data_IF_686983015519
#
_entry.id   IF_686983015519
#
_cell.length_a   1.000
_cell.length_b   1.000
_cell.length_c   1.000
_cell.angle_alpha   90.00
_cell.angle_beta   90.00
_cell.angle_gamma   90.00
#
_symmetry.space_group_name_H-M   'P 1'
#
loop_
_entity.id
_entity.type
_entity.pdbx_description
1 polymer ?
#
# COMPACT_ATOMS: atom_id res chain seq x y z
N UNK A 1 -27.89 -14.65 -44.88
CA UNK A 1 -26.84 -15.24 -46.04
C UNK A 1 -25.64 -14.76 -45.92
N UNK A 2 -24.99 -16.09 -45.03
CA UNK A 2 -23.11 -16.29 -45.35
C UNK A 2 -22.94 -16.11 -43.68
N UNK A 3 -22.19 -17.21 -42.89
CA UNK A 3 -21.44 -17.57 -42.15
C UNK A 3 -19.88 -16.78 -42.64
N UNK A 4 -19.25 -16.56 -41.83
CA UNK A 4 -17.52 -17.33 -42.20
C UNK A 4 -16.86 -17.09 -40.70
N UNK A 5 -16.99 -18.25 -39.83
CA UNK A 5 -15.68 -18.50 -38.98
C UNK A 5 -14.24 -18.85 -39.24
N UNK A 6 -13.07 -17.95 -38.91
CA UNK A 6 -11.83 -18.86 -39.00
C UNK A 6 -11.10 -19.19 -37.71
N UNK A 7 -11.08 -20.24 -37.81
CA UNK A 7 -10.20 -20.34 -36.16
C UNK A 7 -8.44 -20.92 -36.83
N UNK A 8 -7.53 -20.85 -36.04
CA UNK A 8 -5.85 -21.09 -36.18
C UNK A 8 -5.68 -21.88 -35.32
N UNK A 9 -5.50 -22.72 -35.56
CA UNK A 9 -4.47 -24.18 -34.60
C UNK A 9 -2.67 -23.81 -35.03
N UNK A 10 -2.11 -24.26 -34.18
CA UNK A 10 -0.46 -24.51 -34.75
C UNK A 10 -0.60 -25.78 -33.69
N UNK A 11 0.41 -26.48 -34.87
CA UNK A 11 0.34 -27.72 -34.29
C UNK A 11 2.02 -28.19 -33.45
N UNK A 12 1.79 -28.97 -33.20
CA UNK A 12 3.17 -29.77 -32.55
C UNK A 12 4.01 -31.19 -33.38
N UNK A 13 5.01 -31.12 -33.85
CA UNK A 13 5.88 -32.26 -34.39
C UNK A 13 7.08 -32.23 -32.91
N UNK A 14 7.65 -33.15 -32.26
CA UNK A 14 7.89 -34.77 -32.41
C UNK A 14 9.06 -35.43 -32.47
N UNK A 15 8.60 -36.30 -31.64
CA UNK A 15 10.21 -37.34 -31.70
C UNK A 15 11.52 -37.92 -30.84
N UNK A 16 11.52 -38.33 -29.98
CA UNK A 16 11.39 -40.26 -29.65
C UNK A 16 13.09 -39.93 -30.09
N UNK A 17 13.05 -41.07 -29.00
CA UNK A 17 14.83 -41.60 -28.43
C UNK A 17 14.46 -42.51 -27.36
N UNK A 18 14.61 -44.25 -27.35
CA UNK A 18 14.61 -45.20 -26.86
C UNK A 18 16.04 -45.56 -26.29
N UNK A 19 15.99 -46.53 -24.88
CA UNK A 19 16.82 -47.19 -24.60
C UNK A 19 16.73 -47.53 -23.38
N UNK A 20 16.74 -48.93 -22.76
CA UNK A 20 16.50 -49.84 -21.82
C UNK A 20 17.74 -50.31 -21.90
N UNK A 21 18.31 -50.64 -20.51
CA UNK A 21 19.22 -51.48 -19.93
C UNK A 21 19.32 -51.77 -18.71
N UNK A 22 18.72 -52.79 -18.26
CA UNK A 22 18.97 -54.23 -17.10
C UNK A 22 20.32 -53.62 -16.59
N UNK A 23 20.87 -54.50 -14.82
CA UNK A 23 21.14 -55.33 -15.00
C UNK A 23 21.70 -55.00 -13.10
N UNK A 24 21.26 -55.91 -12.29
CA UNK A 24 21.72 -56.46 -10.96
C UNK A 24 23.40 -56.22 -10.46
N UNK A 25 23.43 -56.29 -8.90
CA UNK A 25 24.37 -57.07 -8.41
C UNK A 25 25.07 -56.82 -6.79
N UNK A 26 24.27 -57.58 -6.55
CA UNK A 26 24.45 -58.81 -5.26
C UNK A 26 25.36 -57.76 -3.91
N UNK A 27 24.19 -58.86 -2.99
CA UNK A 27 24.77 -59.23 -1.50
C UNK A 27 25.66 -59.20 -0.92
N UNK A 28 26.64 -59.19 0.08
CA UNK A 28 26.92 -60.17 1.36
C UNK A 28 27.82 -59.64 2.45
N UNK A 29 26.98 -59.39 3.49
CA UNK A 29 27.16 -59.92 4.76
C UNK A 29 28.94 -59.86 5.41
N UNK A 30 29.35 -59.50 6.28
CA UNK A 30 29.81 -60.21 7.79
C UNK A 30 30.66 -58.97 8.61
N UNK A 31 30.15 -58.99 9.40
CA UNK A 31 30.75 -59.05 10.95
C UNK A 31 32.13 -59.13 11.53
N UNK A 32 32.73 -58.12 12.21
CA UNK A 32 33.67 -58.42 13.06
C UNK A 32 33.63 -57.36 14.32
N UNK A 33 33.60 -57.83 15.19
CA UNK A 33 33.92 -56.80 16.91
C UNK A 33 35.06 -56.46 16.55
N UNK A 34 35.51 -55.32 17.51
CA UNK A 34 36.38 -54.84 18.43
C UNK A 34 36.27 -53.70 19.08
N UNK A 35 36.23 -53.59 20.53
CA UNK A 35 36.01 -52.71 21.69
C UNK A 35 37.51 -52.52 21.38
N UNK A 36 37.35 -50.62 22.07
CA UNK A 36 38.23 -50.10 22.63
C UNK A 36 37.94 -49.21 23.38
N UNK A 37 37.77 -48.35 24.50
CA UNK A 37 37.82 -47.06 25.30
C UNK A 37 38.62 -46.41 25.09
N UNK A 38 37.59 -45.24 25.08
CA UNK A 38 38.41 -44.06 24.89
C UNK A 38 37.52 -42.73 25.97
N UNK A 39 38.60 -42.14 26.53
CA UNK A 39 38.06 -41.10 27.60
C UNK A 39 36.62 -39.75 27.17
N UNK A 40 35.73 -39.53 27.81
CA UNK A 40 35.55 -38.63 27.71
C UNK A 40 36.04 -37.13 28.19
N UNK A 41 36.28 -36.47 27.51
CA UNK A 41 36.73 -35.53 27.55
C UNK A 41 35.82 -34.05 27.06
N UNK A 42 35.18 -33.29 28.12
CA UNK A 42 34.10 -32.54 27.80
C UNK A 42 34.96 -31.11 27.49
N UNK A 43 34.79 -30.54 25.93
CA UNK A 43 35.23 -29.39 26.02
C UNK A 43 34.63 -28.60 26.59
N UNK A 44 34.56 -27.80 27.73
CA UNK A 44 33.66 -26.73 27.85
C UNK A 44 33.61 -25.59 26.94
N UNK A 45 32.86 -25.66 25.65
CA UNK A 45 32.58 -24.49 24.60
C UNK A 45 31.93 -23.53 25.34
N UNK A 46 32.42 -22.70 25.86
CA UNK A 46 31.62 -21.29 25.83
C UNK A 46 30.87 -20.89 24.38
N UNK A 47 29.75 -21.35 24.41
CA UNK A 47 29.08 -20.74 23.44
C UNK A 47 28.69 -19.42 23.32
N UNK A 48 29.44 -18.71 23.16
CA UNK A 48 28.79 -17.40 22.92
C UNK A 48 27.77 -16.89 21.62
N UNK A 49 27.02 -16.84 21.64
CA UNK A 49 25.95 -16.76 20.38
C UNK A 49 26.25 -15.89 20.20
N UNK A 50 26.95 -16.00 18.93
CA UNK A 50 27.05 -14.63 18.22
C UNK A 50 25.31 -14.48 17.55
N UNK A 51 24.58 -13.10 17.71
CA UNK A 51 23.30 -13.28 17.60
C UNK A 51 23.37 -13.39 16.04
N UNK A 52 21.96 -14.17 15.68
CA UNK A 52 22.15 -14.18 13.93
C UNK A 52 21.77 -12.63 13.51
N UNK A 53 23.06 -12.21 12.54
CA UNK A 53 22.36 -11.25 11.96
C UNK A 53 21.55 -11.50 10.61
N UNK A 54 20.79 -13.14 10.78
CA UNK A 54 20.05 -12.74 9.84
C UNK A 54 18.49 -12.17 9.60
N UNK A 55 18.29 -12.30 8.65
CA UNK A 55 16.86 -11.76 8.03
C UNK A 55 15.45 -12.40 8.84
N UNK A 56 15.10 -11.66 9.60
CA UNK A 56 13.66 -12.43 10.01
C UNK A 56 12.27 -11.43 9.40
N UNK A 57 11.45 -12.55 8.93
CA UNK A 57 10.06 -12.23 8.54
C UNK A 57 9.80 -11.16 9.24
N UNK A 58 9.07 -10.48 8.70
CA UNK A 58 8.00 -9.33 9.77
C UNK A 58 6.78 -9.03 8.26
N UNK A 59 5.42 -9.18 9.33
CA UNK A 59 4.44 -8.77 8.78
C UNK A 59 3.69 -7.49 9.95
N UNK A 60 3.21 -6.34 9.01
CA UNK A 60 2.73 -4.95 9.30
C UNK A 60 1.37 -5.09 9.15
N UNK A 61 0.33 -5.38 10.06
CA UNK A 61 -1.06 -5.39 9.44
C UNK A 61 -1.67 -3.91 10.17
N UNK A 62 -2.07 -3.64 8.76
CA UNK A 62 -2.88 -2.38 8.46
C UNK A 62 -4.56 -2.57 8.56
N UNK A 63 -5.13 -1.76 9.65
CA UNK A 63 -6.98 -1.62 9.45
C UNK A 63 -7.06 -0.22 8.98
N UNK A 64 -8.38 -0.07 8.81
CA UNK A 64 -8.74 1.19 8.10
C UNK A 64 -10.92 1.03 8.89
N UNK A 65 -10.41 2.20 9.88
CA UNK A 65 -11.84 2.87 9.92
C UNK A 65 -12.19 4.27 9.95
N UNK A 66 -13.52 4.42 9.71
CA UNK A 66 -14.31 5.88 10.09
C UNK A 66 -14.66 5.64 11.38
N UNK A 67 -13.92 6.54 12.29
CA UNK A 67 -14.06 6.36 13.85
C UNK A 67 -13.90 5.40 14.32
N UNK A 68 -15.13 4.47 14.58
CA UNK A 68 -15.13 3.17 15.05
C UNK A 68 -15.45 2.03 14.00
N UNK A 69 -16.10 2.26 12.89
CA UNK A 69 -16.89 1.90 12.03
C UNK A 69 -15.29 0.84 11.14
N UNK A 70 -15.93 0.11 11.11
CA UNK A 70 -14.32 -1.02 9.97
C UNK A 70 -15.06 -0.34 8.94
N UNK A 71 -14.02 -0.13 7.88
CA UNK A 71 -14.13 0.13 6.37
C UNK A 71 -14.56 -0.84 6.01
N UNK A 72 -15.27 -0.82 4.92
CA UNK A 72 -16.17 -2.05 4.11
C UNK A 72 -17.00 -1.39 2.78
N UNK A 73 -16.84 -1.92 1.83
CA UNK A 73 -17.90 -1.26 0.94
C UNK A 73 -19.37 -1.15 1.02
N UNK A 74 -19.07 -2.19 1.87
CA UNK A 74 -20.97 -2.37 2.42
C UNK A 74 -21.10 -1.38 3.42
N UNK A 75 -20.16 -0.81 4.40
CA UNK A 75 -19.87 -0.43 5.91
C UNK A 75 -21.03 1.20 5.22
N UNK A 76 -22.07 1.70 5.97
CA UNK A 76 -22.42 3.14 6.24
C UNK A 76 -21.09 3.81 7.30
N UNK A 77 -20.82 4.91 6.55
CA UNK A 77 -20.05 5.88 7.37
C UNK A 77 -20.67 6.76 7.78
N UNK A 78 -20.82 7.08 9.37
CA UNK A 78 -21.97 8.37 9.96
C UNK A 78 -20.99 9.19 10.36
N UNK A 79 -21.85 10.49 11.02
CA UNK A 79 -21.00 12.10 11.29
C UNK A 79 -19.60 12.17 10.58
N UNK A 80 -19.37 12.61 9.67
CA UNK A 80 -18.21 12.31 8.76
C UNK A 80 -17.78 13.63 8.47
N UNK A 81 -17.26 14.70 9.07
CA UNK A 81 -16.52 16.26 8.85
C UNK A 81 -17.38 16.95 9.80
N UNK A 82 -17.27 18.47 9.26
CA UNK A 82 -17.99 19.45 9.81
C UNK A 82 -19.55 19.44 10.15
N UNK A 83 -20.08 18.51 9.31
CA UNK A 83 -21.37 18.76 8.84
C UNK A 83 -22.39 17.38 9.64
N UNK A 84 -21.03 16.20 9.40
CA UNK A 84 -22.13 15.27 10.13
C UNK A 84 -22.63 14.46 9.21
N UNK A 85 -21.53 14.69 7.63
CA UNK A 85 -22.19 13.74 6.53
C UNK A 85 -22.42 12.25 6.68
N UNK A 86 -22.81 11.35 5.97
CA UNK A 86 -23.15 10.20 6.19
C UNK A 86 -22.79 9.13 4.29
N UNK A 87 -22.45 8.54 4.24
CA UNK A 87 -22.00 7.92 3.15
C UNK A 87 -21.05 6.25 3.04
N UNK A 88 -20.82 6.42 2.05
CA UNK A 88 -19.93 4.75 1.32
C UNK A 88 -19.04 5.17 0.78
N UNK A 89 -17.93 3.81 1.18
CA UNK A 89 -16.60 4.21 0.22
C UNK A 89 -16.84 4.04 -1.38
N UNK A 90 -16.10 5.06 -2.00
CA UNK A 90 -16.07 4.60 -3.25
C UNK A 90 -14.76 3.77 -3.84
N UNK A 91 -13.78 4.26 -3.28
CA UNK A 91 -12.58 3.80 -3.35
C UNK A 91 -11.84 3.82 -1.76
N UNK A 92 -10.81 2.91 -1.89
CA UNK A 92 -10.54 2.96 -0.54
C UNK A 92 -9.05 2.16 -0.12
N UNK A 93 -8.02 2.77 -0.75
CA UNK A 93 -6.54 2.33 -1.00
C UNK A 93 -5.52 3.26 -1.34
N UNK A 94 -4.10 2.63 -0.96
CA UNK A 94 -3.11 3.79 -0.87
C UNK A 94 -1.64 2.84 -0.85
N UNK A 95 -1.10 3.73 -1.20
CA UNK A 95 0.55 3.55 -1.42
C UNK A 95 1.29 3.29 -0.48
N UNK A 96 2.31 2.78 0.19
CA UNK A 96 3.12 2.53 1.41
C UNK A 96 4.70 2.20 0.69
N UNK A 97 5.74 3.34 1.21
CA UNK A 97 6.74 2.53 0.85
C UNK A 97 8.03 3.08 1.77
N UNK A 98 9.40 2.61 1.33
CA UNK A 98 10.40 3.34 2.47
C UNK A 98 9.43 2.82 3.93
N UNK A 99 9.64 1.84 4.06
CA UNK A 99 8.87 0.93 5.68
C UNK A 99 10.71 0.73 6.62
N UNK A 100 10.80 1.68 7.18
CA UNK A 100 12.09 0.83 8.38
C UNK A 100 10.94 0.44 9.88
N UNK A 101 11.58 -0.10 10.60
CA UNK A 101 11.13 -0.12 12.16
C UNK A 101 12.43 0.55 12.67
N UNK A 102 11.84 1.43 13.93
CA UNK A 102 12.90 2.25 14.83
C UNK A 102 13.07 1.66 15.98
N UNK A 103 14.49 1.56 16.09
CA UNK A 103 14.92 1.20 17.55
C UNK A 103 14.80 2.16 18.60
N UNK A 104 15.17 1.30 20.45
CA UNK A 104 15.16 1.87 21.09
C UNK A 104 16.11 2.77 21.13
N UNK A 105 17.37 2.98 20.35
CA UNK A 105 18.66 3.39 20.28
C UNK A 105 18.01 4.86 19.18
N UNK A 106 16.99 4.54 18.76
CA UNK A 106 16.55 5.69 17.91
C UNK A 106 17.67 5.44 16.27
N UNK A 107 17.98 3.74 16.38
CA UNK A 107 18.24 3.69 14.73
C UNK A 107 17.38 2.89 14.12
N UNK A 108 17.51 3.43 12.14
CA UNK A 108 16.56 2.39 11.33
C UNK A 108 17.02 1.43 10.88
N UNK A 109 15.79 0.76 11.07
CA UNK A 109 15.79 -0.80 10.12
C UNK A 109 15.43 -1.03 9.07
N UNK A 110 15.63 -0.99 7.81
CA UNK A 110 15.09 -1.23 6.82
C UNK A 110 14.59 -2.39 6.33
N UNK A 111 12.98 -2.12 5.99
CA UNK A 111 12.27 -3.47 5.94
C UNK A 111 12.42 -3.56 4.33
N UNK A 112 12.72 -4.88 3.88
CA UNK A 112 12.93 -5.53 2.55
C UNK A 112 11.66 -5.98 2.55
N UNK A 113 10.75 -5.71 1.32
CA UNK A 113 8.94 -6.02 0.89
C UNK A 113 9.10 -7.34 0.38
N UNK A 114 8.56 -8.49 0.74
CA UNK A 114 8.33 -9.65 -0.22
C UNK A 114 8.01 -9.47 -1.74
N UNK A 115 8.36 -9.78 -2.58
CA UNK A 115 7.79 -9.64 -4.06
C UNK A 115 6.28 -10.17 -4.37
N UNK A 116 5.72 -9.55 -4.72
CA UNK A 116 4.12 -9.68 -4.79
C UNK A 116 3.27 -8.80 -6.08
N UNK A 117 1.73 -9.28 -6.42
CA UNK A 117 1.51 -8.46 -6.96
C UNK A 117 1.03 -6.94 -6.57
N UNK A 118 0.59 -6.94 -5.10
CA UNK A 118 0.35 -6.00 -4.11
C UNK A 118 1.60 -5.62 -3.48
N UNK A 119 2.77 -5.74 -3.54
CA UNK A 119 4.30 -5.14 -3.15
C UNK A 119 5.70 -5.61 -4.23
N UNK A 120 6.02 -4.58 -4.48
CA UNK A 120 7.32 -4.68 -5.62
C UNK A 120 8.40 -3.28 -5.45
N UNK A 121 9.28 -3.23 -5.26
CA UNK A 121 10.75 -2.39 -5.54
C UNK A 121 10.20 -1.71 -4.05
N UNK A 122 10.23 -2.02 -2.99
CA UNK A 122 9.61 -1.68 -1.88
C UNK A 122 8.66 -0.22 -1.94
N UNK A 123 7.67 -0.82 -3.05
CA UNK A 123 6.32 0.13 -2.69
C UNK A 123 5.32 -1.23 -2.55
N UNK A 124 3.79 -1.24 -1.23
CA UNK A 124 2.67 -2.09 -1.34
C UNK A 124 1.85 -0.75 -1.87
N UNK A 125 0.47 -1.90 -2.01
CA UNK A 125 -0.46 -1.14 -2.39
C UNK A 125 -1.53 -1.84 -1.60
N UNK A 126 -1.91 -1.60 -0.59
CA UNK A 126 -3.07 -1.33 0.50
C UNK A 126 -4.25 -1.26 -0.19
N UNK A 127 -5.46 -2.42 -0.11
CA UNK A 127 -7.10 -2.23 -0.54
C UNK A 127 -7.66 -3.19 0.15
N UNK A 128 -8.48 -1.99 0.81
CA UNK A 128 -9.73 -2.35 1.66
C UNK A 128 -11.00 -2.52 1.34
N UNK A 129 -10.98 -2.63 -0.08
CA UNK A 129 -12.57 -2.34 -0.36
C UNK A 129 -12.57 -4.19 -0.64
N UNK A 130 -13.75 -4.83 -0.33
CA UNK A 130 -14.34 -5.83 -0.04
C UNK A 130 -15.12 -6.24 -1.75
N UNK A 131 -15.03 -5.24 -2.28
CA UNK A 131 -15.92 -5.58 -3.47
C UNK A 131 -15.05 -4.40 -4.76
N UNK A 132 -15.04 -4.83 -6.61
CA UNK A 132 -14.73 -4.22 -7.51
C UNK A 132 -16.00 -3.03 -7.45
N UNK A 133 -15.62 -2.35 -8.63
CA UNK A 133 -16.30 -1.70 -9.24
C UNK A 133 -15.47 -0.36 -9.67
N UNK A 134 -16.43 0.46 -10.89
CA UNK A 134 -15.59 1.75 -11.21
C UNK A 134 -16.79 2.92 -11.27
N UNK A 135 -16.03 4.36 -11.29
CA UNK A 135 -17.27 4.72 -12.06
C UNK A 135 -18.37 5.21 -10.76
N UNK A 136 -19.70 5.21 -11.39
CA UNK A 136 -21.05 5.47 -10.27
C UNK A 136 -20.89 3.74 -9.47
N UNK A 137 -20.50 2.40 -9.95
CA UNK A 137 -20.64 1.30 -9.50
C UNK A 137 -19.77 1.38 -8.71
N UNK A 138 -18.70 2.38 -8.19
CA UNK A 138 -17.93 2.09 -7.36
C UNK A 138 -17.86 1.42 -6.17
N UNK A 139 -16.92 -0.17 -5.76
CA UNK A 139 -17.45 -0.76 -4.82
C UNK A 139 -18.17 -1.50 -4.50
N UNK A 140 -19.47 -1.43 -6.05
CA UNK A 140 -20.81 -2.54 -6.09
C UNK A 140 -20.32 -3.24 -6.83
N UNK A 141 -19.05 -3.66 -7.07
CA UNK A 141 -19.38 -5.21 -8.54
C UNK A 141 -18.85 -5.94 -7.21
N UNK A 142 -18.17 -7.22 -8.31
CA UNK A 142 -17.46 -8.56 -7.73
C UNK A 142 -16.75 -8.58 -6.62
N UNK A 143 -16.66 -8.97 -5.69
CA UNK A 143 -15.79 -9.30 -4.74
C UNK A 143 -14.42 -9.29 -5.09
N UNK A 144 -13.58 -8.83 -4.32
CA UNK A 144 -12.18 -8.28 -4.76
C UNK A 144 -10.73 -9.12 -3.86
N UNK A 145 -10.96 -10.21 -4.78
CA UNK A 145 -9.88 -11.37 -4.43
C UNK A 145 -8.40 -11.10 -3.73
N UNK A 146 -8.62 -9.62 -4.69
CA UNK A 146 -7.00 -9.29 -4.06
C UNK A 146 -7.01 -7.42 -3.25
N UNK A 147 -7.47 -8.16 -1.95
CA UNK A 147 -7.45 -7.08 -0.93
C UNK A 147 -6.12 -7.38 -0.19
N UNK A 148 -5.93 -6.37 0.30
CA UNK A 148 -4.33 -6.64 1.02
C UNK A 148 -3.82 -5.64 2.33
N UNK A 149 -4.27 -6.19 3.36
CA UNK A 149 -4.62 -5.32 4.73
C UNK A 149 -3.33 -5.64 5.27
N UNK A 150 -1.77 -6.01 4.81
CA UNK A 150 -0.84 -5.98 5.20
C UNK A 150 0.39 -5.63 4.88
N UNK A 151 1.62 -5.04 4.87
CA UNK A 151 2.89 -5.39 4.39
C UNK A 151 3.89 -6.44 5.10
N UNK A 152 4.42 -7.05 3.72
CA UNK A 152 4.87 -8.36 4.73
C UNK A 152 6.51 -8.48 4.16
N UNK A 153 7.55 -8.33 4.90
CA UNK A 153 8.84 -8.47 4.35
C UNK A 153 9.40 -8.97 5.21
N UNK A 154 10.96 -8.65 5.41
CA UNK A 154 12.51 -9.22 5.72
C UNK A 154 12.73 -7.66 6.68
N UNK A 155 13.69 -8.00 7.54
CA UNK A 155 14.62 -7.09 8.71
C UNK A 155 15.37 -7.56 9.40
N UNK A 156 16.72 -6.97 8.69
CA UNK A 156 17.73 -7.57 9.96
C UNK A 156 17.55 -6.92 11.41
N UNK A 157 17.07 -7.41 12.19
CA UNK A 157 16.94 -7.46 13.75
C UNK A 157 18.19 -7.28 14.76
N UNK A 158 19.09 -8.33 14.99
CA UNK A 158 20.29 -8.21 15.46
C UNK A 158 19.36 -8.65 17.12
N UNK A 159 20.07 -7.45 17.93
CA UNK A 159 19.83 -7.63 19.39
C UNK A 159 19.03 -6.35 19.50
N UNK A 160 18.47 -5.97 18.61
CA UNK A 160 17.97 -4.69 19.08
C UNK A 160 16.58 -4.04 19.55
N UNK A 161 16.07 -3.54 20.15
CA UNK A 161 14.95 -3.60 20.75
C UNK A 161 13.83 -2.71 19.94
N UNK A 162 12.66 -2.87 19.72
CA UNK A 162 11.90 -2.04 18.67
C UNK A 162 11.28 -1.21 19.18
N UNK A 163 10.69 0.10 19.02
CA UNK A 163 10.23 1.60 19.82
C UNK A 163 9.45 2.23 18.41
N UNK A 164 9.27 2.02 17.09
CA UNK A 164 8.54 2.51 16.55
C UNK A 164 8.19 1.95 15.17
N UNK A 165 7.67 2.32 14.47
CA UNK A 165 7.72 1.63 12.87
C UNK A 165 7.33 3.63 12.21
N UNK A 166 8.46 3.77 11.26
CA UNK A 166 8.17 4.71 9.84
C UNK A 166 7.97 4.20 8.29
N UNK A 167 7.10 4.74 7.61
CA UNK A 167 6.34 4.49 6.42
C UNK A 167 6.18 5.97 5.69
N UNK A 168 6.37 5.56 4.78
CA UNK A 168 5.88 7.17 3.32
C UNK A 168 4.60 6.67 2.85
N UNK A 169 4.18 7.32 3.22
CA UNK A 169 2.78 7.55 2.23
C UNK A 169 3.05 8.08 0.84
N UNK A 170 2.61 7.42 -0.26
CA UNK A 170 2.81 7.48 -1.47
C UNK A 170 3.74 6.42 -2.13
N UNK A 171 3.94 6.84 -3.59
CA UNK A 171 5.17 5.85 -4.95
C UNK A 171 6.27 6.79 -4.53
N UNK A 172 7.13 6.43 -4.29
CA UNK A 172 8.72 6.84 -4.60
C UNK A 172 8.96 7.54 -5.32
N UNK A 173 9.79 8.54 -5.90
CA UNK A 173 9.97 9.82 -6.76
C UNK A 173 10.57 8.52 -8.46
N UNK A 174 11.26 8.11 -8.15
CA UNK A 174 11.78 6.91 -8.76
C UNK A 174 10.96 5.99 -9.69
N UNK A 175 9.59 6.11 -9.15
CA UNK A 175 8.45 5.02 -9.94
C UNK A 175 7.57 6.21 -10.26
N UNK A 176 7.07 7.49 -9.83
CA UNK A 176 5.88 8.08 -9.49
C UNK A 176 5.39 8.31 -10.82
N UNK A 177 6.35 8.51 -11.65
CA UNK A 177 5.56 9.11 -13.37
C UNK A 177 6.45 8.15 -14.12
N UNK A 178 6.78 7.04 -13.95
CA UNK A 178 6.98 6.00 -15.01
C UNK A 178 5.86 5.39 -15.60
N UNK A 179 6.17 4.84 -17.02
CA UNK A 179 5.08 4.40 -18.15
C UNK A 179 4.29 3.04 -16.86
N UNK A 180 2.85 3.42 -16.50
CA UNK A 180 1.94 2.60 -15.91
C UNK A 180 1.56 1.45 -16.97
N UNK A 181 1.64 1.42 -18.33
CA UNK A 181 1.13 0.01 -18.78
C UNK A 181 2.31 -0.64 -18.99
N UNK A 182 4.08 -0.51 -18.54
CA UNK A 182 5.16 -0.95 -18.70
C UNK A 182 5.41 -1.09 -17.58
N UNK A 183 5.08 -0.84 -16.23
CA UNK A 183 5.11 -1.21 -14.32
C UNK A 183 4.95 -2.68 -14.47
N UNK A 184 5.32 -2.80 -13.03
CA UNK A 184 4.75 -4.55 -12.41
C UNK A 184 3.85 -4.05 -11.69
N UNK A 185 3.54 -4.80 -11.50
CA UNK A 185 2.73 -4.79 -9.82
C UNK A 185 3.60 -4.15 -8.72
N UNK A 186 3.09 -3.14 -7.70
CA UNK A 186 1.39 -3.13 -7.61
C UNK A 186 1.42 -1.65 -8.44
N UNK A 187 2.39 -1.05 -9.30
CA UNK A 187 1.86 0.24 -9.83
C UNK A 187 1.49 0.12 -11.49
N UNK A 188 1.07 -1.47 -11.99
CA UNK A 188 0.84 -1.35 -13.21
C UNK A 188 -0.77 -0.87 -13.87
N UNK A 189 -0.69 -0.28 -14.08
CA UNK A 189 -2.36 0.36 -14.61
C UNK A 189 -2.47 0.41 -16.30
N UNK A 190 -3.65 -0.44 -16.77
CA UNK A 190 -4.62 -1.35 -16.22
C UNK A 190 -4.19 -2.71 -15.76
N UNK A 191 -4.47 -3.29 -14.16
CA UNK A 191 -4.62 -3.62 -13.55
C UNK A 191 -5.06 -3.35 -11.80
N UNK A 192 -4.08 -3.83 -10.61
CA UNK A 192 -4.66 -3.72 -9.38
C UNK A 192 -4.68 -2.39 -8.85
N UNK A 193 -3.70 -1.62 -9.75
CA UNK A 193 -3.85 -0.32 -9.33
C UNK A 193 -4.88 0.81 -10.49
N UNK A 194 -5.67 -0.20 -11.18
CA UNK A 194 -6.61 0.78 -11.87
C UNK A 194 -7.27 1.89 -11.25
N UNK A 195 -7.35 3.22 -11.76
CA UNK A 195 -8.05 4.49 -11.31
C UNK A 195 -7.03 5.15 -9.70
N UNK A 196 -6.23 4.71 -9.72
CA UNK A 196 -4.94 4.94 -8.72
C UNK A 196 -3.66 5.85 -9.36
N UNK A 197 -4.22 6.42 -10.79
CA UNK A 197 -3.57 6.74 -11.63
C UNK A 197 -4.27 8.11 -11.80
N UNK A 198 -3.84 9.48 -11.98
CA UNK A 198 -4.15 10.81 -12.29
C UNK A 198 -4.42 10.36 -13.83
N UNK A 199 -5.91 11.10 -14.23
CA UNK A 199 -6.50 10.99 -15.42
C UNK A 199 -5.70 12.56 -16.25
N UNK A 200 -5.60 13.27 -15.49
CA UNK A 200 -5.15 15.00 -15.50
C UNK A 200 -3.79 15.47 -15.49
N UNK A 201 -2.97 14.56 -14.65
CA UNK A 201 -2.09 14.60 -14.27
C UNK A 201 -1.07 13.60 -14.76
N UNK A 202 0.17 13.38 -14.97
CA UNK A 202 1.20 12.66 -14.83
C UNK A 202 1.62 11.69 -13.56
N UNK A 203 0.96 10.53 -13.38
CA UNK A 203 1.73 9.62 -12.30
C UNK A 203 0.74 9.51 -11.89
N UNK A 204 0.71 9.09 -10.27
CA UNK A 204 0.33 7.71 -9.39
C UNK A 204 -0.55 8.96 -8.34
N UNK A 205 -1.99 8.69 -7.98
CA UNK A 205 -2.68 8.84 -6.64
C UNK A 205 -2.06 8.03 -5.70
N UNK A 206 -1.24 8.13 -4.37
CA UNK A 206 -1.08 7.93 -3.49
C UNK A 206 -2.11 7.52 -2.84
N UNK A 207 -3.05 7.94 -2.55
CA UNK A 207 -5.01 7.84 -1.91
C UNK A 207 -5.35 7.85 -2.58
N UNK A 208 -6.49 7.00 -2.67
CA UNK A 208 -7.87 6.87 -3.11
C UNK A 208 -8.70 6.38 -2.05
N UNK A 209 -8.74 7.33 -1.30
CA UNK A 209 -9.84 7.78 0.28
C UNK A 209 -11.10 8.44 -0.08
N UNK A 210 -12.01 7.80 -0.86
CA UNK A 210 -13.31 8.08 -1.93
C UNK A 210 -14.43 7.81 -1.03
N UNK A 211 -15.54 8.26 -1.35
CA UNK A 211 -16.58 8.38 -0.78
C UNK A 211 -17.98 8.71 -1.49
N UNK A 212 -19.11 8.03 -1.34
CA UNK A 212 -20.08 8.41 -1.81
C UNK A 212 -20.89 8.75 -0.78
N UNK A 213 -21.68 10.46 -0.75
CA UNK A 213 -22.06 10.92 0.07
C UNK A 213 -23.48 10.99 -0.46
N UNK A 214 -24.74 10.54 0.78
CA UNK A 214 -25.80 10.55 0.84
C UNK A 214 -26.79 11.55 0.72
N UNK A 215 -25.57 13.18 0.67
CA UNK A 215 -25.76 13.94 0.57
C UNK A 215 -25.54 14.95 -0.68
N UNK A 216 -26.33 15.66 -1.64
CA UNK A 216 -25.11 16.58 -2.72
C UNK A 216 -24.49 17.30 -2.20
N UNK A 217 -23.10 17.21 -2.75
CA UNK A 217 -22.19 18.29 -2.38
C UNK A 217 -22.19 19.66 -3.29
N UNK A 218 -22.27 20.73 -2.86
CA UNK A 218 -22.37 21.84 -3.52
C UNK A 218 -21.98 22.85 -3.74
N UNK A 219 -21.80 23.81 -4.69
CA UNK A 219 -20.73 24.80 -5.12
C UNK A 219 -21.19 26.41 -4.85
N UNK A 220 -20.57 26.83 -4.22
CA UNK A 220 -20.77 28.64 -3.76
C UNK A 220 -21.21 29.07 -5.08
N UNK A 221 -21.76 29.86 -5.10
CA UNK A 221 -21.30 30.81 -6.74
C UNK A 221 -22.42 30.13 -7.80
N UNK A 222 -22.21 28.92 -7.91
CA UNK A 222 -22.93 27.51 -9.04
C UNK A 222 -23.47 26.40 -8.40
N UNK A 223 -25.10 27.15 -8.21
CA UNK A 223 -25.95 25.74 -7.79
C UNK A 223 -26.56 24.97 -8.63
N UNK A 224 -26.34 25.02 -10.00
CA UNK A 224 -26.48 24.03 -10.64
C UNK A 224 -25.39 22.88 -10.71
N UNK A 225 -24.27 23.41 -10.21
CA UNK A 225 -23.28 21.94 -10.08
C UNK A 225 -23.29 21.64 -8.34
N UNK A 226 -23.20 20.04 -8.73
CA UNK A 226 -23.40 18.85 -7.51
C UNK A 226 -22.40 17.91 -7.72
N UNK A 227 -22.49 17.20 -7.05
CA UNK A 227 -21.53 15.92 -6.55
C UNK A 227 -21.95 15.17 -5.69
N UNK A 228 -21.46 14.47 -5.72
CA UNK A 228 -22.11 12.99 -4.62
C UNK A 228 -20.62 12.17 -3.88
N UNK A 229 -19.75 12.72 -5.19
CA UNK A 229 -18.33 12.00 -4.53
C UNK A 229 -17.08 12.85 -3.50
N UNK A 230 -17.32 12.53 -3.01
CA UNK A 230 -15.97 13.27 -2.11
C UNK A 230 -14.71 12.39 -2.14
N UNK A 231 -13.96 13.45 -2.66
CA UNK A 231 -12.54 12.49 -2.99
C UNK A 231 -11.17 12.92 -2.09
N UNK A 232 -10.98 12.12 -1.85
CA UNK A 232 -8.61 12.04 -1.37
C UNK A 232 -8.12 12.03 -2.08
N UNK A 233 -7.75 12.36 -3.00
CA UNK A 233 -6.26 12.24 -3.72
C UNK A 233 -5.11 13.28 -3.68
N UNK A 234 -4.20 11.98 -2.61
CA UNK A 234 -3.05 12.50 -2.32
C UNK A 234 -2.16 12.42 -3.62
N UNK A 235 -1.09 12.69 -4.14
CA UNK A 235 -0.13 12.94 -5.24
C UNK A 235 0.88 13.99 -5.69
N UNK A 236 1.89 13.94 -6.28
CA UNK A 236 2.63 15.23 -6.41
C UNK A 236 1.59 15.75 -7.64
N UNK A 237 2.09 16.76 -7.42
CA UNK A 237 1.43 17.85 -8.46
C UNK A 237 1.98 19.11 -8.70
N UNK A 238 2.11 20.00 -9.43
CA UNK A 238 3.10 20.69 -10.40
C UNK A 238 3.87 20.30 -11.33
N UNK A 239 3.68 18.71 -11.70
CA UNK A 239 4.50 18.75 -12.32
C UNK A 239 4.81 19.10 -13.86
N UNK A 240 6.43 18.87 -14.60
CA UNK A 240 6.48 19.20 -15.61
C UNK A 240 7.49 18.17 -16.60
N UNK A 241 7.49 17.93 -17.52
CA UNK A 241 8.16 16.77 -18.54
C UNK A 241 6.92 15.34 -19.15
N UNK A 242 7.60 14.92 -19.82
CA UNK A 242 6.63 13.52 -20.15
C UNK A 242 7.47 12.47 -20.65
N UNK A 243 7.30 11.15 -19.47
CA UNK A 243 7.53 10.32 -18.75
C UNK A 243 7.31 9.04 -20.16
N UNK A 244 6.47 9.20 -20.98
CA UNK A 244 5.66 8.50 -22.54
C UNK A 244 7.28 8.58 -22.94
N UNK A 245 7.41 10.02 -23.59
CA UNK A 245 8.52 10.23 -24.48
C UNK A 245 10.23 10.14 -23.92
N UNK A 246 10.06 9.87 -22.53
CA UNK A 246 11.54 9.59 -21.93
C UNK A 246 12.06 10.71 -21.46
N UNK A 247 11.30 11.88 -20.92
CA UNK A 247 11.53 12.81 -20.47
C UNK A 247 11.48 12.87 -18.82
N UNK A 248 12.54 12.86 -18.18
CA UNK A 248 12.19 13.26 -17.01
C UNK A 248 11.22 14.07 -16.05
N UNK A 249 10.52 13.18 -15.46
CA UNK A 249 9.27 14.46 -14.96
C UNK A 249 9.62 14.66 -13.31
N UNK A 250 9.79 16.17 -13.09
CA UNK A 250 9.87 16.71 -11.60
C UNK A 250 8.51 17.29 -11.40
N UNK A 251 8.18 17.07 -9.86
CA UNK A 251 7.48 17.71 -9.62
C UNK A 251 7.59 19.08 -8.36
N UNK A 252 6.94 20.20 -8.60
CA UNK A 252 7.35 21.34 -7.52
C UNK A 252 6.86 20.69 -5.83
N UNK A 253 5.73 19.61 -6.04
CA UNK A 253 4.91 19.45 -4.95
C UNK A 253 5.03 17.94 -5.01
N UNK A 254 5.78 17.47 -4.16
CA UNK A 254 6.32 15.82 -3.53
C UNK A 254 4.59 15.49 -3.27
N UNK A 255 4.31 15.86 -2.13
CA UNK A 255 3.40 15.67 -1.45
C UNK A 255 3.31 14.22 -0.64
N UNK A 256 3.91 13.91 -0.38
CA UNK A 256 4.73 12.31 0.57
C UNK A 256 4.73 13.41 1.59
N UNK A 257 3.73 12.07 2.54
CA UNK A 257 3.76 11.99 3.78
C UNK A 257 4.40 11.42 4.98
N UNK A 258 5.45 11.31 5.76
CA UNK A 258 6.55 10.58 6.52
C UNK A 258 5.44 10.16 7.92
N UNK A 259 5.16 8.82 8.06
CA UNK A 259 4.01 8.77 8.99
C UNK A 259 5.38 8.30 10.15
N UNK A 260 5.31 8.58 11.12
CA UNK A 260 6.00 7.61 12.36
C UNK A 260 4.73 7.33 13.06
N UNK A 261 5.31 5.90 13.49
CA UNK A 261 4.31 5.90 14.68
C UNK A 261 5.50 5.31 16.19
N UNK A 262 5.34 5.70 17.10
CA UNK A 262 6.21 5.54 18.20
C UNK A 262 5.32 4.24 19.15
N UNK A 263 5.82 3.24 19.84
CA UNK A 263 5.54 2.46 20.55
C UNK A 263 5.16 0.72 19.74
N UNK A 264 5.42 0.99 18.36
CA UNK A 264 5.21 0.02 17.65
C UNK A 264 5.73 -1.75 18.15
N UNK A 265 5.21 -2.43 18.53
CA UNK A 265 5.49 -3.67 18.66
C UNK A 265 5.44 -4.95 17.66
N UNK A 266 6.37 -5.12 16.90
CA UNK A 266 6.15 -6.39 15.89
C UNK A 266 5.35 -7.68 16.32
N UNK A 267 4.19 -8.08 15.07
CA UNK A 267 3.35 -8.74 16.51
C UNK A 267 2.30 -8.94 16.93
N UNK A 268 2.18 -7.71 17.84
CA UNK A 268 1.42 -7.60 18.42
C UNK A 268 0.66 -6.05 18.03
N UNK A 269 1.36 -5.28 17.45
CA UNK A 269 0.37 -3.51 16.50
C UNK A 269 -0.10 -3.68 15.79
N UNK A 270 -0.98 -3.45 15.36
CA UNK A 270 -1.41 -3.25 13.95
C UNK A 270 -1.61 -1.46 13.70
N UNK A 271 -1.48 -1.30 12.67
CA UNK A 271 -1.59 0.35 12.02
C UNK A 271 -2.91 0.48 11.52
N UNK A 272 -3.60 1.44 12.64
CA UNK A 272 -5.05 2.03 11.88
C UNK A 272 -4.61 3.56 10.89
N UNK A 273 -5.44 3.21 10.00
CA UNK A 273 -5.88 4.46 9.79
C UNK A 273 -7.29 4.94 9.63
N UNK A 274 -7.64 6.51 9.82
CA UNK A 274 -8.43 6.86 10.15
C UNK A 274 -9.33 7.70 9.75
N UNK A 275 -10.26 7.41 8.42
CA UNK A 275 -11.26 8.42 7.80
C UNK A 275 -11.88 9.72 8.29
N UNK A 276 -12.40 8.96 9.83
CA UNK A 276 -12.75 10.10 9.96
C UNK A 276 -12.10 11.11 10.74
N UNK A 277 -10.96 11.44 11.47
CA UNK A 277 -9.85 11.75 11.79
C UNK A 277 -9.37 12.62 10.41
N UNK A 278 -9.24 12.04 9.29
CA UNK A 278 -8.51 12.58 7.94
C UNK A 278 -9.69 14.06 7.74
N UNK A 279 -10.94 13.33 7.86
CA UNK A 279 -12.18 14.89 7.21
C UNK A 279 -12.86 15.59 8.21
N UNK A 280 -12.16 14.86 9.65
CA UNK A 280 -12.86 15.92 11.16
C UNK A 280 -13.15 17.15 10.46
N UNK A 281 -12.32 17.42 10.21
CA UNK A 281 -12.19 19.98 10.14
C UNK A 281 -12.69 19.93 8.02
N UNK A 282 -13.62 19.06 7.58
CA UNK A 282 -13.53 19.28 6.28
C UNK A 282 -15.00 19.54 6.33
N UNK A 283 -15.54 20.41 5.14
CA UNK A 283 -17.15 20.37 5.25
C UNK A 283 -17.33 19.34 3.67
N UNK A 284 -17.77 17.92 4.25
CA UNK A 284 -18.43 17.25 2.91
C UNK A 284 -19.52 17.53 2.31
N UNK A 285 -20.13 18.71 2.48
CA UNK A 285 -21.45 19.13 1.74
C UNK A 285 -21.26 19.97 0.79
N UNK A 286 -19.90 20.66 0.97
CA UNK A 286 -19.79 22.01 -0.04
C UNK A 286 -18.26 22.00 -0.69
N UNK A 287 -17.54 22.20 -1.74
CA UNK A 287 -16.67 22.16 -2.67
C UNK A 287 -16.39 23.57 -3.39
N UNK A 288 -15.41 24.28 -2.93
CA UNK A 288 -15.14 25.54 -3.58
C UNK A 288 -14.25 25.37 -5.25
N UNK A 289 -13.68 24.34 -5.39
CA UNK A 289 -13.08 24.37 -7.22
C UNK A 289 -13.14 23.11 -7.37
N UNK A 290 -12.94 22.04 -8.65
CA UNK A 290 -12.35 21.44 -9.02
C UNK A 290 -13.05 20.08 -9.06
N UNK A 291 -12.61 18.68 -8.84
CA UNK A 291 -13.89 17.85 -8.55
C UNK A 291 -13.82 18.18 -7.08
N UNK A 292 -15.03 17.57 -6.67
CA UNK A 292 -15.28 17.54 -5.08
C UNK A 292 -14.31 16.39 -4.06
N UNK A 293 -13.93 17.17 -2.96
CA UNK A 293 -12.52 17.11 -2.26
C UNK A 293 -11.17 17.34 -2.27
N UNK A 294 -10.43 16.61 -1.79
CA UNK A 294 -8.90 16.70 -1.98
C UNK A 294 -8.30 16.39 -3.45
N UNK A 295 -7.93 16.97 -4.14
CA UNK A 295 -7.16 16.99 -5.43
C UNK A 295 -5.61 17.19 -5.50
N UNK A 296 -4.68 17.74 -4.15
CA UNK A 296 -3.55 17.45 -3.87
C UNK A 296 -2.98 19.05 -4.41
N UNK A 297 -3.86 20.14 -5.18
CA UNK A 297 -3.20 20.93 -5.75
C UNK A 297 -3.03 21.69 -4.97
N UNK A 298 -2.14 23.37 -5.12
CA UNK A 298 -2.03 24.27 -3.81
C UNK A 298 -3.27 25.35 -3.98
N UNK A 299 -4.02 25.22 -5.36
CA UNK A 299 -5.28 26.17 -5.37
C UNK A 299 -6.55 25.02 -5.02
N UNK A 300 -6.35 23.90 -4.23
CA UNK A 300 -7.96 23.35 -3.94
C UNK A 300 -7.54 23.68 -2.90
N UNK A 301 -8.63 24.10 -2.04
CA UNK A 301 -9.31 24.59 -0.89
C UNK A 301 -8.96 23.44 0.14
N UNK A 302 -10.17 22.54 -0.22
CA UNK A 302 -10.66 21.06 0.23
C UNK A 302 -9.31 20.57 0.89
N UNK A 303 -8.04 20.83 0.30
CA UNK A 303 -6.57 19.78 0.66
C UNK A 303 -6.64 20.46 1.87
N UNK A 304 -6.24 21.70 2.60
CA UNK A 304 -5.88 22.34 3.35
C UNK A 304 -5.51 21.77 4.35
N UNK A 305 -6.82 20.90 4.67
CA UNK A 305 -7.55 20.47 6.55
C UNK A 305 -7.42 18.78 6.36
N UNK A 306 -6.97 18.51 5.04
CA UNK A 306 -6.60 16.82 4.40
C UNK A 306 -5.31 16.62 4.84
N UNK A 307 -4.56 17.79 3.95
CA UNK A 307 -2.95 17.91 4.13
C UNK A 307 -2.54 17.95 5.80
N UNK A 308 -3.35 18.80 6.77
CA UNK A 308 -2.70 18.81 7.94
C UNK A 308 -2.76 17.46 8.65
N UNK A 309 -4.04 16.91 8.75
CA UNK A 309 -3.95 15.52 8.71
C UNK A 309 -3.21 14.30 8.68
N UNK A 310 -3.11 14.56 7.58
CA UNK A 310 -1.41 13.30 7.01
C UNK A 310 0.08 14.24 7.40
N UNK A 311 -0.02 15.40 8.32
CA UNK A 311 0.92 15.93 8.74
C UNK A 311 2.17 16.37 7.86
N UNK A 312 1.08 17.00 6.44
CA UNK A 312 1.82 17.61 5.04
C UNK A 312 1.41 19.33 5.66
N UNK A 313 2.33 20.21 4.59
CA UNK A 313 1.85 21.99 4.62
C UNK A 313 1.21 21.88 3.36
N UNK A 314 -0.02 22.90 3.57
CA UNK A 314 -0.82 23.26 2.44
C UNK A 314 -0.73 24.70 2.60
N UNK A 315 -0.36 25.23 1.38
CA UNK A 315 -0.06 27.01 0.99
C UNK A 315 -1.62 27.52 1.51
N UNK A 316 -2.94 27.12 1.48
CA UNK A 316 -4.16 27.64 1.78
C UNK A 316 -4.12 27.36 3.35
N UNK A 317 -3.45 26.39 4.47
CA UNK A 317 -3.42 26.22 5.52
C UNK A 317 -3.30 26.92 6.12
N UNK A 318 -3.81 26.90 7.46
CA UNK A 318 -3.47 27.93 8.71
C UNK A 318 -1.88 27.30 9.33
N UNK A 319 -1.23 26.69 8.92
CA UNK A 319 0.18 26.11 9.79
C UNK A 319 0.95 26.18 8.54
N UNK A 320 2.07 26.89 8.75
CA UNK A 320 3.43 27.11 8.30
C UNK A 320 4.35 26.08 8.32
N UNK A 321 4.35 25.17 9.26
CA UNK A 321 5.25 23.94 9.69
C UNK A 321 4.40 22.42 9.86
N UNK A 322 5.17 21.26 9.26
CA UNK A 322 4.21 20.16 8.97
C UNK A 322 3.88 19.57 10.21
N UNK A 323 2.60 19.60 10.90
CA UNK A 323 1.87 19.39 11.98
C UNK A 323 2.28 17.52 12.40
N UNK A 324 1.96 17.64 13.29
CA UNK A 324 1.92 15.97 13.72
C UNK A 324 0.59 15.55 12.90
N UNK A 325 0.77 14.16 12.55
CA UNK A 325 -0.24 13.60 11.63
C UNK A 325 -1.30 13.17 12.49
N UNK A 326 -2.36 12.93 12.07
CA UNK A 326 -3.93 12.24 12.78
C UNK A 326 -4.37 11.26 12.01
N UNK A 327 -3.90 10.72 10.78
CA UNK A 327 -4.26 10.13 9.80
C UNK A 327 -4.47 8.59 10.78
N UNK A 328 -2.91 8.34 11.32
CA UNK A 328 -2.64 7.24 11.25
C UNK A 328 -2.53 6.85 13.20
N UNK A 329 -2.18 5.89 13.55
CA UNK A 329 -2.37 5.50 15.26
C UNK A 329 -2.05 4.09 15.11
N UNK A 330 -1.95 3.27 16.20
CA UNK A 330 -1.65 1.84 16.61
C UNK A 330 -2.67 1.40 17.81
N UNK A 331 -3.11 0.48 16.96
CA UNK A 331 -4.09 -0.48 17.41
C UNK A 331 -3.07 -1.77 18.66
N UNK A 332 -2.92 -1.50 19.58
CA UNK A 332 -2.22 -2.28 20.14
C UNK A 332 -3.24 -3.89 21.06
N UNK A 333 -2.58 -4.40 20.66
CA UNK A 333 -3.55 -5.81 21.74
C UNK A 333 -2.38 -6.06 23.06
#
# INVERSE_FOLDING_TARGET
>A
MSLLFIASALTACGGSGSGTKIESGNSSSAISSSSSSQASSIPSSSSSSAASNGKVAIEIPFEAFAGTTPISCDALLDGLGTVGTSGRIADFRFYVHNLVLLTASGETLPIELDETDLQTANVALLDFRNKLGSGAAACQGDENPAMNKSVKGKVTLGSHTIAGVRFTLGVPETHNHADQTRATGPLKSPGLASGMNWGWNVGYKFTGLDIFTDVAITRPGSPEWTSNRWNIHLGSTACTGDAISGEKVSCAQLNRADITLDGFMPGKSRIKLDYAAIVARSNLGADEAGPAGCMSTVSDPECAEVFTSFGLVHPLGTTTNAPMQTAFSLLNN
#
